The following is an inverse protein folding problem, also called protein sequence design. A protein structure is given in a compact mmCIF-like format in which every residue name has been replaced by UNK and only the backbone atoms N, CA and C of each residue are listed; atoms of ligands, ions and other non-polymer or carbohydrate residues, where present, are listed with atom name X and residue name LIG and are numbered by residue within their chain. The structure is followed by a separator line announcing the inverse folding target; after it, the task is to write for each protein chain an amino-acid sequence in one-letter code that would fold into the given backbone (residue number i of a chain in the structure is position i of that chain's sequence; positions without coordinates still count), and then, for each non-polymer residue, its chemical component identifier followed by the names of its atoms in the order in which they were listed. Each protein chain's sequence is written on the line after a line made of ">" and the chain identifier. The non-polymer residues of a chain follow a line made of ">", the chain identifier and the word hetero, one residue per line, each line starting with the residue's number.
data_IF_374070336321
#
_entry.id   IF_374070336321
#
_cell.length_a   1.000
_cell.length_b   1.000
_cell.length_c   1.000
_cell.angle_alpha   90.00
_cell.angle_beta   90.00
_cell.angle_gamma   90.00
#
_symmetry.space_group_name_H-M   'P 1'
#
loop_
_entity.id
_entity.type
_entity.pdbx_description
1 polymer ?
#
# COMPACT_ATOMS: atom_id res chain seq x y z
N UNK A 1 -47.50 -15.15 -27.34
CA UNK A 1 -46.11 -14.38 -27.31
C UNK A 1 -45.15 -14.42 -26.12
N UNK A 2 -44.87 -16.24 -26.31
CA UNK A 2 -43.67 -16.49 -24.92
C UNK A 2 -43.46 -17.47 -25.13
N UNK A 3 -42.60 -17.53 -26.75
CA UNK A 3 -41.84 -18.83 -27.07
C UNK A 3 -40.29 -18.73 -28.07
N UNK A 4 -40.07 -17.41 -27.94
CA UNK A 4 -39.03 -16.81 -28.83
C UNK A 4 -37.96 -16.56 -27.68
N UNK A 5 -38.12 -16.92 -26.20
CA UNK A 5 -36.48 -16.62 -25.58
C UNK A 5 -35.46 -18.16 -25.52
N UNK A 6 -35.63 -19.04 -26.13
CA UNK A 6 -34.59 -20.20 -26.06
C UNK A 6 -33.76 -19.62 -27.78
N UNK A 7 -34.49 -19.18 -28.66
CA UNK A 7 -34.17 -18.38 -29.83
C UNK A 7 -32.68 -17.70 -29.80
N UNK A 8 -33.33 -16.66 -28.64
CA UNK A 8 -32.49 -15.25 -28.15
C UNK A 8 -31.31 -16.38 -27.73
N UNK A 9 -31.29 -17.15 -26.56
CA UNK A 9 -30.21 -18.11 -26.20
C UNK A 9 -29.47 -18.23 -26.79
N UNK A 10 -29.55 -18.80 -28.23
CA UNK A 10 -28.75 -19.63 -29.04
C UNK A 10 -28.02 -18.67 -29.72
N UNK A 11 -28.62 -17.77 -30.23
CA UNK A 11 -27.89 -16.72 -31.46
C UNK A 11 -27.43 -15.96 -30.28
N UNK A 12 -27.14 -15.62 -29.29
CA UNK A 12 -26.00 -15.19 -28.01
C UNK A 12 -25.13 -15.95 -28.20
N UNK A 13 -25.00 -17.49 -27.74
CA UNK A 13 -24.27 -18.23 -27.60
C UNK A 13 -23.08 -18.64 -29.15
N UNK A 14 -24.02 -18.28 -30.28
CA UNK A 14 -23.29 -18.48 -31.27
C UNK A 14 -22.24 -16.94 -31.79
N UNK A 15 -22.96 -15.54 -31.51
CA UNK A 15 -22.42 -14.42 -31.58
C UNK A 15 -21.01 -14.37 -30.57
N UNK A 16 -20.74 -15.14 -29.43
CA UNK A 16 -19.56 -15.52 -28.44
C UNK A 16 -18.61 -16.43 -28.84
N UNK A 17 -18.74 -17.57 -29.81
CA UNK A 17 -18.65 -18.37 -30.02
C UNK A 17 -17.28 -17.65 -31.47
N UNK A 18 -17.96 -16.98 -32.31
CA UNK A 18 -17.17 -16.05 -33.55
C UNK A 18 -15.90 -15.10 -32.90
N UNK A 19 -15.96 -15.00 -32.24
CA UNK A 19 -14.99 -13.90 -31.31
C UNK A 19 -13.86 -14.16 -31.07
N UNK A 20 -13.50 -15.68 -31.10
CA UNK A 20 -12.41 -16.07 -30.20
C UNK A 20 -11.19 -16.62 -31.43
N UNK A 21 -10.80 -15.67 -32.54
CA UNK A 21 -10.03 -16.01 -33.20
C UNK A 21 -9.02 -14.77 -33.42
N UNK A 22 -9.01 -13.93 -33.06
CA UNK A 22 -8.42 -13.14 -33.07
C UNK A 22 -7.16 -12.07 -31.79
N UNK A 23 -6.36 -12.55 -32.01
CA UNK A 23 -5.47 -12.27 -30.65
C UNK A 23 -5.22 -10.35 -30.68
N UNK A 24 -5.84 -9.85 -29.25
CA UNK A 24 -5.77 -8.94 -28.74
C UNK A 24 -4.43 -7.87 -28.29
N UNK A 25 -3.26 -8.70 -28.66
CA UNK A 25 -1.98 -8.10 -28.00
C UNK A 25 -1.73 -6.47 -28.78
N UNK A 26 -1.86 -6.80 -30.15
CA UNK A 26 -1.44 -5.72 -31.24
C UNK A 26 -1.83 -4.01 -31.19
N UNK A 27 -3.14 -4.28 -30.56
CA UNK A 27 -4.09 -3.05 -30.28
C UNK A 27 -3.83 -2.38 -29.11
N UNK A 28 -3.74 -2.85 -28.31
CA UNK A 28 -3.64 -2.03 -27.16
C UNK A 28 -2.53 -1.35 -26.81
N UNK A 29 -1.41 -1.77 -27.26
CA UNK A 29 -0.27 -1.51 -26.81
C UNK A 29 0.12 0.29 -28.20
N UNK A 30 -0.65 -0.27 -28.79
CA UNK A 30 -0.77 0.98 -29.99
C UNK A 30 -1.88 1.93 -29.59
N UNK A 31 -2.45 1.79 -28.82
CA UNK A 31 -3.84 2.91 -27.74
C UNK A 31 -3.26 3.20 -27.05
N UNK A 32 -2.23 2.94 -26.17
CA UNK A 32 -1.94 3.79 -25.07
C UNK A 32 -0.68 4.15 -25.52
N UNK A 33 0.14 3.88 -26.41
CA UNK A 33 1.23 4.94 -27.59
C UNK A 33 0.74 6.03 -28.09
N UNK A 34 -0.51 5.89 -28.32
CA UNK A 34 -1.10 7.16 -29.36
C UNK A 34 -1.96 7.83 -27.89
N UNK A 35 -1.82 8.10 -26.73
CA UNK A 35 -2.67 8.87 -25.62
C UNK A 35 -1.51 9.72 -25.02
N UNK A 36 -0.12 9.23 -25.15
CA UNK A 36 0.86 10.24 -24.34
C UNK A 36 1.68 11.23 -25.04
N UNK A 37 0.95 11.62 -25.98
CA UNK A 37 1.48 12.43 -27.07
C UNK A 37 0.33 13.64 -27.32
N UNK A 38 -0.64 14.55 -26.29
CA UNK A 38 -1.04 15.35 -26.40
C UNK A 38 -1.15 16.46 -25.48
N UNK A 39 -0.17 17.58 -25.65
CA UNK A 39 0.50 18.60 -25.01
C UNK A 39 -0.88 19.94 -24.98
N UNK A 40 -1.22 20.91 -24.07
CA UNK A 40 -1.70 21.43 -23.54
C UNK A 40 -2.40 22.28 -24.99
N UNK A 41 -3.43 23.02 -25.16
CA UNK A 41 -4.13 24.05 -25.68
C UNK A 41 -3.76 25.38 -24.99
N UNK A 42 -3.83 26.34 -25.78
CA UNK A 42 -3.06 27.92 -25.82
C UNK A 42 -4.68 28.56 -25.51
N UNK A 43 -4.27 29.84 -24.41
CA UNK A 43 -4.71 30.83 -25.44
C UNK A 43 -4.14 32.38 -24.25
N UNK A 44 -3.29 33.71 -25.03
CA UNK A 44 -3.98 34.11 -26.05
C UNK A 44 -2.46 35.40 -26.08
N UNK A 45 -2.75 36.43 -27.11
CA UNK A 45 -1.75 36.77 -27.96
C UNK A 45 -1.86 38.26 -27.34
N UNK A 46 -0.01 38.72 -27.28
CA UNK A 46 0.55 39.65 -27.31
C UNK A 46 2.04 40.32 -28.24
N UNK A 47 2.10 41.10 -28.62
CA UNK A 47 2.92 41.89 -29.76
C UNK A 47 4.35 41.66 -30.20
N UNK A 48 4.73 41.35 -30.92
CA UNK A 48 5.59 40.97 -31.91
C UNK A 48 6.98 42.11 -31.27
N UNK A 49 8.15 41.80 -30.79
CA UNK A 49 9.67 42.15 -31.07
C UNK A 49 10.39 41.12 -31.46
N UNK A 50 10.94 41.34 -32.77
CA UNK A 50 11.85 40.83 -33.72
C UNK A 50 13.63 40.37 -32.42
N UNK A 51 13.81 39.14 -32.38
CA UNK A 51 14.98 38.95 -31.81
C UNK A 51 15.89 37.64 -32.72
N UNK A 52 16.56 37.83 -33.55
CA UNK A 52 17.45 37.03 -34.07
C UNK A 52 17.81 35.81 -33.02
N UNK A 53 18.30 34.61 -33.68
CA UNK A 53 18.42 33.63 -32.72
C UNK A 53 20.14 33.26 -32.77
N UNK A 54 20.87 33.39 -32.19
CA UNK A 54 21.87 33.00 -31.48
C UNK A 54 22.52 32.01 -31.82
N UNK A 55 23.76 31.55 -32.13
CA UNK A 55 24.20 30.61 -32.88
C UNK A 55 24.60 29.58 -31.98
N UNK A 56 24.39 28.45 -32.15
CA UNK A 56 24.40 27.27 -31.07
C UNK A 56 26.12 26.88 -31.28
N UNK A 57 27.30 27.60 -30.56
CA UNK A 57 28.92 26.91 -30.72
C UNK A 57 29.94 27.09 -29.53
N UNK A 58 28.66 27.54 -28.25
CA UNK A 58 29.67 27.42 -27.09
C UNK A 58 29.53 26.95 -26.43
N UNK A 59 28.07 26.22 -26.23
CA UNK A 59 27.49 25.57 -25.56
C UNK A 59 28.26 24.36 -25.08
N UNK A 60 28.59 23.70 -26.04
CA UNK A 60 28.91 22.42 -26.37
C UNK A 60 30.63 21.89 -25.91
N UNK A 61 31.24 23.01 -25.45
CA UNK A 61 32.41 23.23 -24.77
C UNK A 61 32.82 23.35 -23.64
N UNK A 62 31.69 23.66 -23.23
CA UNK A 62 31.39 23.77 -21.32
C UNK A 62 31.02 22.79 -20.90
N UNK A 63 30.38 21.59 -21.50
CA UNK A 63 29.84 20.71 -20.94
C UNK A 63 31.09 19.41 -21.35
N UNK A 64 31.81 19.64 -22.38
CA UNK A 64 32.81 18.87 -22.40
C UNK A 64 33.59 19.32 -21.37
N UNK A 65 33.84 20.13 -20.66
CA UNK A 65 35.48 20.97 -19.50
C UNK A 65 34.27 20.19 -18.31
N UNK A 66 33.57 20.27 -18.33
CA UNK A 66 32.78 20.20 -16.98
C UNK A 66 32.53 18.47 -17.05
N UNK A 67 32.16 17.69 -17.85
CA UNK A 67 32.41 16.15 -17.91
C UNK A 67 34.11 15.70 -17.47
N UNK A 68 35.00 16.52 -17.75
CA UNK A 68 36.48 16.07 -17.61
C UNK A 68 36.97 16.67 -16.72
N UNK A 69 36.27 17.90 -15.51
CA UNK A 69 36.62 18.35 -14.83
C UNK A 69 36.27 17.12 -13.25
N UNK A 70 35.01 16.83 -14.03
CA UNK A 70 33.92 15.61 -13.00
C UNK A 70 34.73 14.23 -12.86
N UNK A 71 35.31 14.10 -13.76
CA UNK A 71 36.04 12.33 -13.93
C UNK A 71 37.82 12.80 -13.06
N UNK A 72 38.33 14.03 -13.67
CA UNK A 72 39.45 14.48 -12.81
C UNK A 72 39.18 14.69 -10.79
N UNK A 73 38.11 14.79 -10.44
CA UNK A 73 37.66 15.31 -8.95
C UNK A 73 37.30 13.80 -8.69
N UNK A 74 36.68 13.14 -9.56
CA UNK A 74 36.40 11.29 -9.31
C UNK A 74 37.92 10.70 -9.34
N UNK A 75 38.34 11.01 -10.35
CA UNK A 75 39.99 9.92 -10.51
C UNK A 75 40.87 10.39 -8.94
N UNK A 76 40.92 11.77 -8.54
CA UNK A 76 41.43 12.07 -7.47
C UNK A 76 41.04 11.69 -5.73
N UNK A 77 39.60 12.00 -6.33
CA UNK A 77 38.76 10.85 -4.87
C UNK A 77 38.74 9.31 -4.75
N UNK A 78 39.13 8.70 -5.83
CA UNK A 78 39.50 7.12 -5.90
C UNK A 78 41.32 7.54 -5.22
N UNK A 79 42.05 8.52 -5.63
CA UNK A 79 43.32 8.23 -5.28
C UNK A 79 44.26 8.61 -3.83
N UNK A 80 42.61 9.37 -3.20
CA UNK A 80 42.81 9.89 -1.80
C UNK A 80 43.50 7.89 -1.18
N UNK A 81 44.56 7.81 -1.07
CA UNK A 81 44.88 6.53 -0.29
C UNK A 81 44.19 6.70 1.30
N UNK A 82 43.11 5.55 1.25
CA UNK A 82 42.43 5.37 2.43
C UNK A 82 44.09 5.08 3.25
N UNK A 83 44.38 5.72 4.24
CA UNK A 83 45.23 5.77 5.17
C UNK A 83 44.93 3.61 4.96
N UNK A 84 46.31 3.36 4.77
CA UNK A 84 46.43 1.72 5.27
C UNK A 84 46.81 1.53 6.11
N UNK A 85 45.22 1.72 7.73
CA UNK A 85 45.40 1.00 8.87
C UNK A 85 45.48 -0.44 8.59
N UNK A 86 46.85 -1.00 9.09
CA UNK A 86 47.06 -2.49 8.79
C UNK A 86 46.23 -3.36 8.77
N UNK A 87 45.89 -4.18 7.89
CA UNK A 87 44.69 -5.11 7.99
C UNK A 87 44.42 -5.64 9.36
N UNK A 88 45.72 -5.70 9.91
CA UNK A 88 45.52 -6.23 11.44
C UNK A 88 44.86 -5.15 12.64
N UNK A 89 44.99 -3.66 12.47
CA UNK A 89 44.51 -3.09 13.32
C UNK A 89 42.74 -2.71 12.52
N UNK A 90 42.56 -3.05 11.34
CA UNK A 90 41.27 -2.69 10.69
C UNK A 90 40.19 -3.99 11.25
N UNK A 91 40.94 -5.22 11.46
CA UNK A 91 40.40 -6.46 12.14
C UNK A 91 40.03 -5.93 12.82
N UNK A 92 41.14 -5.41 14.19
CA UNK A 92 41.03 -5.41 15.75
C UNK A 92 39.67 -4.31 15.77
N UNK A 93 39.61 -3.64 15.30
CA UNK A 93 38.42 -2.02 14.89
C UNK A 93 36.92 -3.34 14.63
N UNK A 94 37.26 -4.07 13.96
CA UNK A 94 35.68 -4.50 13.56
C UNK A 94 35.28 -5.46 14.36
N UNK A 95 36.31 -6.01 15.14
CA UNK A 95 36.45 -7.15 16.05
C UNK A 95 35.83 -6.32 17.31
N UNK A 96 36.24 -4.99 17.81
CA UNK A 96 35.48 -4.42 19.07
C UNK A 96 34.81 -3.67 18.75
N UNK A 97 33.72 -3.48 17.53
CA UNK A 97 32.48 -3.02 17.45
C UNK A 97 31.37 -3.98 17.50
N UNK A 98 31.92 -5.41 17.02
CA UNK A 98 30.97 -6.23 17.35
C UNK A 98 29.93 -6.89 18.26
N UNK A 99 31.19 -6.83 19.58
CA UNK A 99 31.03 -6.91 20.29
C UNK A 99 29.75 -5.76 20.73
N UNK A 100 29.75 -4.81 21.11
CA UNK A 100 28.76 -3.81 21.82
C UNK A 100 27.43 -3.73 20.89
N UNK A 101 27.16 -4.57 19.57
CA UNK A 101 26.26 -4.82 18.59
C UNK A 101 25.54 -6.34 19.37
N UNK A 102 26.27 -7.38 19.76
CA UNK A 102 26.05 -8.63 20.17
C UNK A 102 25.09 -8.01 21.78
N UNK A 103 25.87 -7.10 22.39
CA UNK A 103 25.26 -7.07 23.79
C UNK A 103 24.02 -6.08 23.58
N UNK A 104 23.83 -5.29 22.19
CA UNK A 104 22.57 -4.63 22.49
C UNK A 104 21.51 -5.91 21.76
N UNK A 105 21.69 -6.85 20.81
CA UNK A 105 20.75 -7.56 20.74
C UNK A 105 20.12 -8.35 21.90
N UNK A 106 21.36 -8.41 22.52
CA UNK A 106 20.83 -9.56 24.02
C UNK A 106 19.79 -8.68 24.41
N UNK A 107 19.88 -7.67 24.76
CA UNK A 107 19.42 -6.40 25.60
C UNK A 107 18.45 -6.26 25.32
N UNK A 108 18.04 -6.34 23.71
CA UNK A 108 16.68 -6.13 23.30
C UNK A 108 15.65 -7.34 23.45
N UNK A 109 16.01 -8.47 23.29
CA UNK A 109 15.30 -9.60 23.28
C UNK A 109 15.31 -9.74 25.04
N UNK A 110 15.99 -9.73 26.26
CA UNK A 110 15.69 -9.63 26.94
C UNK A 110 14.73 -8.82 27.72
N UNK A 111 14.52 -7.32 26.62
CA UNK A 111 13.56 -6.51 27.31
C UNK A 111 12.29 -6.86 26.59
N UNK A 112 12.04 -7.64 25.60
CA UNK A 112 11.19 -8.21 24.87
C UNK A 112 9.94 -9.47 25.74
N UNK A 113 8.76 -8.90 26.02
CA UNK A 113 8.15 -9.67 27.18
C UNK A 113 6.90 -10.39 26.06
N UNK A 114 7.39 -11.44 26.01
CA UNK A 114 6.73 -12.06 24.86
C UNK A 114 5.07 -12.31 25.32
N UNK A 115 4.80 -11.53 26.51
CA UNK A 115 3.05 -11.29 26.85
C UNK A 115 2.52 -10.31 26.52
N UNK A 116 3.40 -9.40 26.46
CA UNK A 116 3.36 -8.01 26.05
C UNK A 116 2.78 -7.26 24.62
N UNK A 117 3.79 -8.26 23.80
CA UNK A 117 3.85 -7.46 22.59
C UNK A 117 3.24 -8.24 21.53
N UNK A 118 2.72 -7.75 20.49
CA UNK A 118 1.93 -8.57 19.76
C UNK A 118 3.16 -9.59 18.51
N UNK A 119 2.72 -11.14 18.70
CA UNK A 119 3.61 -11.69 17.76
C UNK A 119 4.84 -11.64 16.67
N UNK A 120 3.58 -10.88 15.73
CA UNK A 120 4.17 -10.48 14.55
C UNK A 120 5.78 -9.41 15.14
N UNK A 121 5.84 -8.66 15.78
CA UNK A 121 6.75 -7.51 16.21
C UNK A 121 7.95 -8.29 16.66
N UNK A 122 7.67 -9.35 17.57
CA UNK A 122 8.29 -10.10 18.54
C UNK A 122 9.59 -10.94 17.15
N UNK A 123 8.87 -11.89 15.90
CA UNK A 123 9.44 -12.20 15.10
C UNK A 123 9.94 -11.20 14.15
N UNK A 124 9.76 -10.30 14.05
CA UNK A 124 10.43 -8.89 12.92
C UNK A 124 11.61 -8.67 13.69
N UNK A 125 12.02 -8.58 15.56
CA UNK A 125 13.34 -8.48 15.83
C UNK A 125 13.97 -9.69 15.97
N UNK A 126 13.04 -11.10 15.97
CA UNK A 126 14.18 -12.27 16.10
C UNK A 126 14.62 -12.54 14.61
N UNK A 127 14.50 -11.69 13.72
CA UNK A 127 14.55 -11.91 12.18
C UNK A 127 15.98 -10.83 12.22
N UNK A 128 15.89 -9.40 12.51
CA UNK A 128 16.80 -8.27 12.53
C UNK A 128 17.78 -8.80 13.15
N UNK A 129 18.18 -9.53 14.67
CA UNK A 129 19.34 -10.27 15.33
C UNK A 129 19.75 -11.21 14.23
N UNK A 130 18.96 -12.16 13.80
CA UNK A 130 19.40 -13.46 13.06
C UNK A 130 20.24 -13.18 11.98
N UNK A 131 19.99 -12.05 11.14
CA UNK A 131 20.25 -10.92 10.31
C UNK A 131 22.11 -10.49 10.50
N UNK A 132 21.81 -9.81 11.75
CA UNK A 132 23.19 -9.24 12.35
C UNK A 132 24.13 -10.56 12.65
N UNK A 133 23.56 -11.80 13.32
CA UNK A 133 24.57 -12.78 13.66
C UNK A 133 25.12 -13.68 12.48
N UNK A 134 24.41 -13.65 11.11
CA UNK A 134 25.23 -13.82 9.94
C UNK A 134 25.94 -12.96 9.72
N UNK A 135 25.67 -11.48 9.30
CA UNK A 135 26.68 -10.74 8.97
C UNK A 135 28.02 -10.81 9.79
N UNK A 136 27.86 -10.80 10.85
CA UNK A 136 28.99 -11.21 12.03
C UNK A 136 29.73 -12.28 11.74
N UNK A 137 28.95 -13.44 11.57
CA UNK A 137 29.60 -14.59 11.29
C UNK A 137 30.45 -15.09 9.80
N UNK A 138 29.97 -14.01 8.60
CA UNK A 138 30.53 -14.13 7.63
C UNK A 138 31.90 -13.01 7.09
N UNK A 139 31.47 -11.95 8.58
CA UNK A 139 32.57 -11.51 8.97
C UNK A 139 33.77 -11.94 9.48
N UNK A 140 33.50 -13.17 10.26
CA UNK A 140 34.54 -13.78 10.99
C UNK A 140 35.33 -14.48 10.44
N UNK A 141 34.67 -15.78 9.09
CA UNK A 141 35.47 -16.17 8.26
C UNK A 141 36.72 -15.51 7.62
N UNK A 142 36.65 -14.39 7.20
CA UNK A 142 38.07 -14.14 6.82
C UNK A 142 39.32 -13.42 7.97
N UNK A 143 39.08 -13.46 9.14
CA UNK A 143 40.11 -13.03 10.51
C UNK A 143 40.82 -14.26 10.74
N UNK A 144 42.01 -13.64 11.10
CA UNK A 144 43.06 -15.13 11.45
C UNK A 144 42.34 -15.64 12.83
N UNK A 145 42.77 -16.65 13.33
CA UNK A 145 42.57 -17.10 14.61
C UNK A 145 43.30 -16.19 15.83
N UNK A 146 42.73 -15.12 16.28
CA UNK A 146 42.96 -14.61 17.55
C UNK A 146 42.37 -15.17 18.47
N UNK A 147 42.62 -14.89 20.18
CA UNK A 147 41.81 -14.74 21.18
C UNK A 147 40.53 -13.60 21.05
N UNK A 148 40.43 -12.46 20.59
CA UNK A 148 39.36 -11.79 20.90
C UNK A 148 38.31 -12.17 19.71
N UNK A 149 38.78 -13.42 18.73
CA UNK A 149 37.84 -14.05 17.56
C UNK A 149 37.21 -14.81 18.54
N UNK A 150 37.93 -15.60 19.52
CA UNK A 150 37.16 -17.20 20.20
C UNK A 150 36.20 -16.63 21.02
N UNK A 151 36.38 -14.86 21.76
CA UNK A 151 35.39 -14.29 22.74
C UNK A 151 34.47 -14.01 21.82
N UNK A 152 34.84 -13.36 20.68
CA UNK A 152 33.67 -13.06 19.86
C UNK A 152 32.59 -14.49 19.58
N UNK A 153 33.04 -15.62 18.85
CA UNK A 153 32.42 -16.08 18.87
C UNK A 153 31.60 -17.75 19.89
N UNK A 154 32.45 -16.97 21.20
CA UNK A 154 31.52 -17.71 22.30
C UNK A 154 30.36 -16.85 22.37
N UNK A 155 30.36 -15.61 22.41
CA UNK A 155 29.14 -14.65 22.63
C UNK A 155 28.17 -14.70 21.41
N UNK A 156 28.46 -14.98 20.39
CA UNK A 156 27.73 -15.26 19.24
C UNK A 156 26.73 -16.59 19.96
N UNK A 157 27.95 -17.79 20.39
CA UNK A 157 26.95 -18.96 20.75
C UNK A 157 25.74 -18.69 21.60
N UNK A 158 26.33 -17.91 22.80
CA UNK A 158 26.04 -18.01 23.90
C UNK A 158 24.28 -16.90 23.08
N UNK A 159 23.85 -15.82 22.82
CA UNK A 159 23.01 -15.09 21.62
C UNK A 159 22.29 -16.20 20.63
N UNK A 160 23.01 -17.26 20.31
CA UNK A 160 22.26 -17.84 19.18
C UNK A 160 21.14 -18.75 20.10
N UNK A 161 22.29 -19.42 21.49
CA UNK A 161 20.99 -20.36 22.52
C UNK A 161 20.49 -19.27 23.08
N UNK A 162 20.27 -18.10 23.21
CA UNK A 162 19.33 -17.42 24.50
C UNK A 162 18.08 -17.23 22.81
N UNK A 163 18.27 -16.90 21.72
CA UNK A 163 17.73 -16.33 20.45
C UNK A 163 16.79 -18.28 20.21
N UNK A 164 17.61 -19.00 20.30
CA UNK A 164 16.53 -20.11 20.17
C UNK A 164 15.57 -20.83 21.16
N UNK A 165 15.92 -20.31 22.77
CA UNK A 165 15.15 -20.45 23.76
C UNK A 165 13.80 -19.44 23.62
N UNK A 166 14.16 -18.47 23.34
CA UNK A 166 13.19 -17.36 23.07
C UNK A 166 12.69 -17.76 22.28
N UNK A 167 12.76 -18.11 20.91
CA UNK A 167 11.56 -18.72 19.75
C UNK A 167 11.14 -19.57 20.01
N UNK A 168 11.63 -20.37 21.09
CA UNK A 168 10.78 -21.71 21.27
C UNK A 168 9.91 -21.60 22.18
N UNK A 169 10.04 -19.83 22.84
CA UNK A 169 8.75 -19.61 23.90
C UNK A 169 7.45 -18.78 22.65
N UNK A 170 8.08 -18.12 21.73
CA UNK A 170 6.96 -17.42 21.22
C UNK A 170 5.98 -18.53 20.36
N UNK A 171 4.57 -18.46 20.24
CA UNK A 171 4.11 -19.01 19.35
C UNK A 171 4.59 -19.09 18.08
N UNK A 172 4.44 -20.67 17.75
CA UNK A 172 4.61 -21.13 16.09
C UNK A 172 3.76 -21.44 15.30
N UNK A 173 3.33 -19.27 15.46
CA UNK A 173 2.80 -18.73 14.45
C UNK A 173 3.94 -18.33 13.40
N UNK A 174 4.58 -18.82 12.72
CA UNK A 174 5.21 -18.57 11.20
C UNK A 174 4.14 -18.86 10.27
N UNK A 175 2.65 -19.19 10.49
CA UNK A 175 1.73 -18.90 9.80
C UNK A 175 1.72 -18.04 9.23
N UNK A 176 1.32 -18.10 7.71
CA UNK A 176 1.76 -16.35 7.30
C UNK A 176 0.66 -15.84 7.81
N UNK A 177 0.73 -14.47 7.74
CA UNK A 177 -0.07 -13.31 8.03
C UNK A 177 -1.70 -13.83 7.53
N UNK A 178 -2.55 -14.24 7.72
CA UNK A 178 -4.00 -14.28 7.31
C UNK A 178 -4.80 -12.93 6.62
N UNK A 179 -4.50 -12.70 6.04
CA UNK A 179 -5.06 -11.69 5.53
C UNK A 179 -6.24 -11.95 4.24
N UNK A 180 -7.57 -11.44 5.10
CA UNK A 180 -8.66 -12.11 4.34
C UNK A 180 -8.88 -10.93 3.24
N UNK A 181 -8.47 -11.18 2.11
CA UNK A 181 -8.53 -10.14 0.93
C UNK A 181 -10.11 -11.01 -0.18
N UNK A 182 -10.49 -11.98 0.29
CA UNK A 182 -11.66 -12.56 -0.68
C UNK A 182 -12.65 -11.61 -1.03
N UNK A 183 -12.84 -10.62 0.03
CA UNK A 183 -13.24 -9.41 -0.19
C UNK A 183 -13.05 -8.47 -1.34
N UNK A 184 -11.90 -8.24 -2.11
CA UNK A 184 -11.56 -7.11 -2.88
C UNK A 184 -12.08 -8.22 -4.00
N UNK A 185 -12.35 -9.07 -4.51
CA UNK A 185 -12.37 -9.94 -5.20
C UNK A 185 -14.40 -10.07 -5.85
N UNK A 186 -14.90 -9.98 -4.90
CA UNK A 186 -16.44 -9.94 -5.29
C UNK A 186 -17.17 -8.80 -5.52
N UNK A 187 -17.81 -8.75 -6.37
CA UNK A 187 -18.25 -7.90 -7.28
C UNK A 187 -19.58 -7.09 -6.33
N UNK A 188 -19.58 -6.23 -5.79
CA UNK A 188 -20.12 -5.70 -4.39
C UNK A 188 -21.78 -5.05 -5.10
N UNK A 189 -21.74 -4.86 -6.26
CA UNK A 189 -22.94 -4.08 -6.88
C UNK A 189 -23.27 -5.46 -7.79
N UNK A 190 -23.20 -6.75 -7.82
CA UNK A 190 -23.33 -7.69 -8.68
C UNK A 190 -24.78 -8.24 -7.98
N UNK A 191 -24.52 -8.01 -6.66
CA UNK A 191 -26.40 -8.92 -5.81
C UNK A 191 -26.97 -7.50 -5.67
N UNK A 192 -26.79 -6.40 -6.26
CA UNK A 192 -27.90 -5.24 -6.16
C UNK A 192 -28.92 -5.07 -7.40
N UNK A 193 -30.00 -4.56 -7.09
CA UNK A 193 -31.02 -4.35 -8.21
C UNK A 193 -30.83 -3.46 -9.32
N UNK A 194 -30.92 -4.07 -10.58
CA UNK A 194 -30.47 -3.06 -11.37
C UNK A 194 -30.68 -1.39 -11.23
N UNK A 195 -32.02 -1.06 -10.51
CA UNK A 195 -31.70 0.67 -10.33
C UNK A 195 -30.96 1.10 -9.29
N UNK A 196 -30.92 0.11 -8.02
CA UNK A 196 -29.71 0.61 -7.27
C UNK A 196 -28.29 0.94 -7.79
N UNK A 197 -27.92 -0.13 -9.05
CA UNK A 197 -26.28 -0.09 -9.49
C UNK A 197 -26.58 0.88 -10.46
N UNK A 198 -27.07 1.62 -10.70
CA UNK A 198 -27.36 2.58 -11.93
C UNK A 198 -27.09 3.74 -11.24
N UNK A 199 -28.20 3.99 -10.23
CA UNK A 199 -28.13 5.45 -8.70
C UNK A 199 -26.95 5.41 -8.78
N UNK A 200 -26.19 4.42 -8.36
CA UNK A 200 -24.63 4.15 -7.64
C UNK A 200 -23.69 4.83 -8.59
N UNK A 201 -23.57 4.10 -9.87
CA UNK A 201 -22.89 4.58 -10.97
C UNK A 201 -23.11 5.75 -11.37
N UNK A 202 -24.01 6.21 -11.53
CA UNK A 202 -24.52 7.54 -11.78
C UNK A 202 -24.27 9.00 -10.48
N UNK A 203 -24.31 8.54 -9.31
CA UNK A 203 -23.86 9.42 -8.32
C UNK A 203 -22.11 9.28 -8.70
N UNK A 204 -21.57 8.51 -8.90
CA UNK A 204 -20.08 8.35 -9.35
C UNK A 204 -19.35 9.02 -10.37
N UNK A 205 -20.22 9.19 -11.40
CA UNK A 205 -19.81 9.63 -12.76
C UNK A 205 -20.25 11.16 -12.29
N UNK A 206 -21.48 12.12 -11.97
CA UNK A 206 -21.07 12.98 -11.31
C UNK A 206 -20.34 13.48 -10.22
N UNK A 207 -20.11 12.68 -9.67
CA UNK A 207 -18.70 13.39 -8.78
C UNK A 207 -17.41 12.83 -8.83
N UNK A 208 -16.90 12.08 -10.08
CA UNK A 208 -15.54 11.99 -10.31
C UNK A 208 -15.49 12.49 -11.52
N UNK A 209 -16.29 12.57 -12.83
CA UNK A 209 -16.35 12.57 -13.82
C UNK A 209 -16.54 14.16 -14.29
N UNK A 210 -17.62 14.59 -13.80
CA UNK A 210 -18.29 15.80 -13.74
C UNK A 210 -17.56 17.15 -12.12
N UNK A 211 -16.87 16.75 -11.48
CA UNK A 211 -16.41 17.27 -10.87
C UNK A 211 -17.60 18.04 -9.42
N UNK A 212 -19.00 16.90 -9.62
CA UNK A 212 -19.50 17.88 -8.85
C UNK A 212 -19.53 17.91 -7.63
N UNK A 213 -19.41 18.86 -6.53
CA UNK A 213 -19.43 18.62 -5.60
C UNK A 213 -20.32 17.27 -4.20
N UNK A 214 -19.69 16.67 -3.59
CA UNK A 214 -20.97 16.46 -2.89
C UNK A 214 -21.52 16.52 -1.84
N UNK A 215 -21.80 17.47 -1.38
CA UNK A 215 -23.49 18.35 -1.68
C UNK A 215 -24.21 18.06 -3.18
N UNK A 216 -23.94 19.02 -4.11
CA UNK A 216 -24.75 18.12 -5.11
C UNK A 216 -25.00 17.12 -5.29
N UNK A 217 -23.76 16.34 -5.24
CA UNK A 217 -24.15 14.88 -5.92
C UNK A 217 -25.12 14.20 -5.16
N UNK A 218 -25.19 14.50 -3.03
CA UNK A 218 -26.28 14.14 -2.58
C UNK A 218 -27.24 14.28 -2.82
N UNK A 219 -28.18 15.70 -3.56
CA UNK A 219 -28.68 16.39 -3.77
C UNK A 219 -29.55 15.66 -5.35
N UNK A 220 -28.65 15.10 -5.86
CA UNK A 220 -29.17 14.28 -7.00
C UNK A 220 -29.36 13.07 -6.34
N UNK A 221 -28.67 12.31 -6.02
CA UNK A 221 -28.87 11.13 -5.25
C UNK A 221 -30.55 10.94 -4.78
N UNK A 222 -30.49 12.19 -3.69
CA UNK A 222 -31.73 12.17 -2.75
C UNK A 222 -32.83 12.53 -3.84
N UNK A 223 -32.68 13.25 -4.96
CA UNK A 223 -33.87 13.52 -5.62
C UNK A 223 -33.82 12.27 -6.74
N UNK A 224 -33.33 11.88 -7.27
CA UNK A 224 -33.65 10.40 -8.20
C UNK A 224 -34.27 9.80 -7.08
N UNK A 225 -33.98 9.56 -5.69
CA UNK A 225 -34.58 8.23 -4.64
C UNK A 225 -35.78 8.86 -4.70
N UNK A 226 -36.37 10.05 -4.64
CA UNK A 226 -37.49 10.86 -4.39
C UNK A 226 -38.36 10.46 -5.74
N UNK A 227 -38.11 10.43 -7.10
CA UNK A 227 -38.62 10.05 -8.27
C UNK A 227 -39.04 8.79 -8.50
N UNK A 228 -37.87 7.66 -7.76
CA UNK A 228 -38.31 6.55 -7.35
C UNK A 228 -39.42 6.37 -6.85
N UNK A 229 -39.18 6.57 -5.81
CA UNK A 229 -40.66 6.63 -4.43
C UNK A 229 -41.74 7.16 -5.22
N UNK A 230 -41.93 7.97 -6.08
CA UNK A 230 -43.17 8.58 -6.52
C UNK A 230 -43.40 7.58 -7.37
N UNK A 231 -42.14 7.15 -8.48
CA UNK A 231 -42.96 6.37 -9.84
C UNK A 231 -43.43 4.62 -8.97
N UNK A 232 -42.73 4.60 -7.97
CA UNK A 232 -43.40 3.24 -7.47
C UNK A 232 -45.30 3.24 -6.64
N UNK A 233 -44.68 4.93 -6.21
CA UNK A 233 -46.13 4.82 -5.64
C UNK A 233 -47.61 4.74 -6.71
N UNK A 234 -47.28 5.23 -7.83
CA UNK A 234 -48.60 4.90 -8.58
C UNK A 234 -49.03 3.67 -8.95
N UNK A 235 -48.38 2.73 -8.45
CA UNK A 235 -48.64 1.46 -8.77
C UNK A 235 -49.37 0.72 -7.12
N UNK A 236 -49.32 1.56 -6.22
CA UNK A 236 -49.93 0.87 -5.27
C UNK A 236 -50.95 0.86 -5.41
N UNK A 237 -51.55 -0.47 -4.81
CA UNK A 237 -52.95 -0.88 -4.71
C UNK A 237 -53.32 -0.36 -3.24
N UNK A 238 -54.18 -0.12 -2.93
CA UNK A 238 -54.43 0.16 -1.32
C UNK A 238 -55.14 -1.47 -1.14
N UNK A 239 -54.94 -1.21 0.15
CA UNK A 239 -55.64 -2.76 0.94
C UNK A 239 -56.96 -2.49 1.17
N UNK A 240 -57.18 -3.73 1.83
CA UNK A 240 -59.10 -3.56 2.13
C UNK A 240 -58.94 -2.67 3.36
N UNK A 241 -58.22 -1.87 3.59
CA UNK A 241 -57.79 -1.25 5.13
C UNK A 241 -57.84 0.58 4.66
N UNK A 242 -57.52 0.59 2.88
CA UNK A 242 -56.90 1.60 2.64
C UNK A 242 -55.49 2.23 2.73
N UNK A 243 -54.58 1.01 3.17
CA UNK A 243 -53.26 1.46 3.43
C UNK A 243 -52.99 1.05 2.35
N UNK A 244 -51.98 2.34 1.49
CA UNK A 244 -51.13 2.25 0.86
C UNK A 244 -49.80 1.61 1.23
N UNK A 245 -49.23 0.32 1.25
CA UNK A 245 -47.70 0.20 1.96
C UNK A 245 -47.12 -0.27 0.15
N UNK A 246 -46.04 0.05 0.04
CA UNK A 246 -45.02 -0.84 -0.88
C UNK A 246 -45.06 -1.98 -0.78
N UNK A 247 -45.15 -3.28 -1.97
CA UNK A 247 -44.73 -4.40 -1.50
C UNK A 247 -43.52 -5.05 -1.14
N UNK A 248 -43.21 -6.29 -1.06
CA UNK A 248 -41.71 -6.53 -0.17
C UNK A 248 -41.11 -6.20 -1.67
N UNK A 249 -40.58 -6.56 -2.74
CA UNK A 249 -39.95 -6.29 -3.62
C UNK A 249 -39.46 -5.04 -3.74
N UNK A 250 -40.57 -4.18 -3.79
CA UNK A 250 -40.26 -2.29 -3.90
C UNK A 250 -39.33 -2.05 -2.82
N UNK A 251 -39.88 -2.21 -1.63
CA UNK A 251 -38.96 -1.99 -0.03
C UNK A 251 -37.68 -2.70 -0.38
N UNK A 252 -37.38 -3.71 -0.66
CA UNK A 252 -36.63 -4.71 -0.65
C UNK A 252 -35.36 -3.57 -1.96
N UNK A 253 -35.91 -3.14 -2.84
CA UNK A 253 -35.54 -1.99 -4.10
C UNK A 253 -35.06 -0.78 -3.46
N UNK A 254 -35.87 0.07 -2.98
CA UNK A 254 -35.64 1.20 -2.21
C UNK A 254 -34.37 1.30 -1.23
N UNK A 255 -34.82 -0.27 -0.21
CA UNK A 255 -33.71 -0.54 0.78
C UNK A 255 -32.15 -0.37 -0.06
N UNK A 256 -32.59 -0.74 -1.19
CA UNK A 256 -31.20 -0.96 -1.88
C UNK A 256 -30.76 0.56 -2.52
N UNK A 257 -31.46 1.48 -2.23
CA UNK A 257 -31.51 2.90 -3.12
C UNK A 257 -29.82 3.26 -2.17
N UNK A 258 -28.75 4.10 -2.85
CA UNK A 258 -28.08 4.91 -2.00
C UNK A 258 -28.93 5.91 -0.78
N UNK A 259 -28.82 5.91 0.03
CA UNK A 259 -28.99 7.64 0.38
C UNK A 259 -27.92 8.87 0.85
N UNK A 260 -26.92 8.55 0.19
CA UNK A 260 -25.38 9.63 -0.15
C UNK A 260 -24.31 9.28 -0.93
N UNK A 261 -23.52 9.65 -1.49
CA UNK A 261 -22.36 9.54 -2.69
C UNK A 261 -21.57 8.67 -1.86
N UNK A 262 -21.78 8.92 -0.46
CA UNK A 262 -20.86 7.93 0.10
C UNK A 262 -21.11 6.37 0.22
N UNK A 263 -22.71 6.42 0.44
CA UNK A 263 -23.19 4.96 0.40
C UNK A 263 -23.11 4.16 -0.73
N UNK A 264 -23.14 5.42 -1.89
CA UNK A 264 -22.72 4.84 -2.86
C UNK A 264 -21.26 4.31 -3.43
N UNK A 265 -20.41 5.07 -2.48
CA UNK A 265 -19.08 4.35 -3.12
C UNK A 265 -18.78 3.63 -1.94
N UNK A 266 -19.28 3.28 -0.79
CA UNK A 266 -19.36 2.20 0.32
C UNK A 266 -19.71 0.96 -0.36
N UNK A 267 -21.07 1.01 -1.22
CA UNK A 267 -21.20 -0.41 -1.53
C UNK A 267 -20.64 -0.57 -2.88
N UNK A 268 -19.45 0.41 -3.54
CA UNK A 268 -18.76 -0.23 -4.61
C UNK A 268 -17.35 -0.80 -3.98
N UNK A 269 -16.96 -0.68 -3.03
CA UNK A 269 -15.89 -0.81 -1.92
C UNK A 269 -14.74 0.30 -2.46
N UNK A 270 -15.66 1.44 -3.48
CA UNK A 270 -14.24 1.98 -3.75
C UNK A 270 -14.23 2.94 -2.45
N UNK A 271 -14.70 3.08 -1.45
CA UNK A 271 -14.45 4.07 -0.48
C UNK A 271 -13.23 3.30 0.63
N UNK A 272 -11.29 3.06 -0.33
CA UNK A 272 -10.52 2.65 0.12
C UNK A 272 -10.65 2.69 1.57
N UNK A 273 -10.33 1.69 2.35
CA UNK A 273 -10.08 1.93 4.22
C UNK A 273 -9.22 2.53 4.46
N UNK A 274 -10.34 4.05 4.72
CA UNK A 274 -9.26 5.20 5.12
C UNK A 274 -9.18 4.79 6.91
N UNK A 275 -7.58 5.40 6.76
CA UNK A 275 -7.25 5.32 8.58
C UNK A 275 -7.10 6.99 9.16
N UNK A 276 -8.24 7.66 9.91
CA UNK A 276 -7.61 9.04 10.47
C UNK A 276 -6.71 9.01 11.60
N UNK A 277 -5.47 9.37 11.35
CA UNK A 277 -4.72 9.41 12.08
C UNK A 277 -4.65 10.93 12.94
N UNK A 278 -4.08 11.08 14.20
CA UNK A 278 -4.12 12.14 14.94
C UNK A 278 -2.37 12.38 14.96
N UNK A 279 -2.51 13.51 14.04
CA UNK A 279 -0.69 14.32 13.84
C UNK A 279 -0.21 15.27 15.27
N UNK A 280 0.61 14.91 15.67
CA UNK A 280 1.18 15.41 16.87
C UNK A 280 1.94 17.35 16.03
N UNK A 281 1.07 18.30 16.82
CA UNK A 281 1.27 19.29 15.99
C UNK A 281 2.63 20.27 16.34
N UNK A 282 3.64 19.56 17.26
CA UNK A 282 4.59 20.10 17.55
C UNK A 282 5.62 19.19 16.81
N UNK A 283 5.71 18.23 16.79
CA UNK A 283 6.57 16.96 16.38
C UNK A 283 6.49 15.71 15.27
N UNK A 284 5.22 16.45 14.95
CA UNK A 284 4.74 15.35 13.76
C UNK A 284 4.48 14.18 13.89
N UNK A 285 4.79 13.27 14.70
CA UNK A 285 4.48 11.70 14.98
C UNK A 285 3.11 11.62 14.64
N UNK A 286 2.43 10.34 14.10
CA UNK A 286 1.25 10.08 13.77
C UNK A 286 0.66 8.84 14.51
N UNK A 287 -0.06 9.26 15.07
CA UNK A 287 -0.60 8.50 16.19
C UNK A 287 -1.88 7.44 15.76
N UNK A 288 -1.71 6.10 15.58
CA UNK A 288 -2.71 5.13 15.12
C UNK A 288 -4.35 5.32 16.13
N UNK A 289 -5.71 5.32 15.53
CA UNK A 289 -6.35 5.46 16.06
C UNK A 289 -6.32 3.86 16.61
N UNK A 290 -7.19 3.89 18.15
CA UNK A 290 -7.28 2.68 19.14
C UNK A 290 -8.63 2.65 18.73
N UNK A 291 -9.17 1.51 18.29
CA UNK A 291 -10.67 0.75 18.31
C UNK A 291 -10.93 0.48 19.54
N UNK A 292 -11.88 1.20 20.59
CA UNK A 292 -12.77 1.16 21.45
C UNK A 292 -13.69 -0.60 21.35
N UNK A 293 -14.21 -0.46 22.45
CA UNK A 293 -15.32 -1.89 22.59
C UNK A 293 -16.37 -1.70 21.75
N UNK A 294 -16.81 -0.25 21.53
CA UNK A 294 -18.05 0.33 20.76
C UNK A 294 -17.41 0.75 19.23
N UNK A 295 -16.32 0.24 19.00
CA UNK A 295 -15.99 0.84 17.46
C UNK A 295 -15.61 2.26 17.27
N UNK A 296 -15.74 2.83 18.24
CA UNK A 296 -15.32 4.16 18.01
C UNK A 296 -13.40 4.55 18.03
N UNK A 297 -13.52 5.00 17.75
CA UNK A 297 -12.11 5.40 17.55
C UNK A 297 -11.50 6.54 18.16
N UNK A 298 -10.66 6.36 18.90
CA UNK A 298 -9.92 6.89 20.24
C UNK A 298 -8.83 7.44 19.78
N UNK A 299 -7.80 8.01 20.39
CA UNK A 299 -6.45 8.57 20.57
C UNK A 299 -6.30 9.05 21.72
N UNK A 300 -4.71 9.05 21.54
CA UNK A 300 -4.46 9.52 23.20
C UNK A 300 -4.14 10.69 23.48
N UNK A 301 -4.75 11.62 24.60
CA UNK A 301 -5.03 13.03 24.62
C UNK A 301 -3.40 13.66 24.36
N UNK A 302 -2.53 12.92 24.58
CA UNK A 302 -1.24 13.86 24.66
C UNK A 302 -0.10 12.51 23.76
N UNK A 303 0.75 13.67 22.75
CA UNK A 303 2.08 13.11 22.27
C UNK A 303 2.60 12.09 22.77
N UNK A 304 2.91 10.97 22.91
CA UNK A 304 3.44 9.81 23.23
C UNK A 304 4.40 9.42 23.05
N UNK A 305 5.41 9.99 21.52
CA UNK A 305 6.26 10.02 20.84
C UNK A 305 7.77 10.88 21.53
N UNK A 306 9.02 9.85 21.92
CA UNK A 306 10.28 10.27 21.89
C UNK A 306 10.78 11.21 21.17
N UNK A 307 11.13 11.83 21.54
CA UNK A 307 11.93 13.07 20.75
C UNK A 307 13.35 13.31 21.43
N UNK A 308 14.50 13.10 20.58
CA UNK A 308 15.67 13.31 20.95
C UNK A 308 15.77 15.18 21.05
N UNK A 309 15.88 15.70 22.40
CA UNK A 309 16.96 17.10 22.39
C UNK A 309 17.84 16.96 22.70
N UNK A 310 18.62 18.23 23.36
CA UNK A 310 20.04 18.57 23.32
C UNK A 310 19.97 18.17 24.35
N UNK A 311 18.98 17.92 26.00
CA UNK A 311 19.36 17.63 26.96
C UNK A 311 18.98 15.45 27.04
N UNK A 312 18.69 15.28 25.66
CA UNK A 312 18.52 13.59 25.94
C UNK A 312 17.07 13.75 25.50
N UNK A 313 16.95 12.52 25.86
CA UNK A 313 15.38 11.88 25.51
C UNK A 313 14.33 12.33 26.41
N UNK A 314 13.17 12.58 25.65
CA UNK A 314 12.14 13.50 26.10
C UNK A 314 10.68 13.11 25.53
N UNK A 315 9.83 12.52 26.47
CA UNK A 315 8.39 12.34 25.67
C UNK A 315 8.16 13.80 25.09
N UNK A 316 6.84 13.87 24.13
CA UNK A 316 6.48 14.93 23.69
C UNK A 316 5.34 15.95 24.26
N UNK A 317 4.65 15.11 24.93
CA UNK A 317 3.61 15.73 25.70
C UNK A 317 2.63 16.25 25.13
N UNK A 318 2.74 16.66 23.72
CA UNK A 318 1.94 18.24 23.24
C UNK A 318 0.34 17.21 23.08
N UNK A 319 -0.91 18.03 23.23
CA UNK A 319 -2.14 17.93 23.25
C UNK A 319 -2.66 17.11 21.98
N UNK A 320 -2.92 16.25 21.78
CA UNK A 320 -3.41 15.76 20.29
C UNK A 320 -4.44 16.21 20.42
N UNK A 321 -5.60 16.29 21.10
CA UNK A 321 -7.29 16.16 21.14
C UNK A 321 -7.54 17.96 21.30
N UNK A 322 -8.71 18.16 20.59
CA UNK A 322 -9.58 18.97 21.16
C UNK A 322 -10.81 18.30 21.37
N UNK A 323 -11.40 19.15 22.75
CA UNK A 323 -12.32 18.79 23.44
C UNK A 323 -13.73 19.28 22.92
N UNK A 324 -14.14 18.46 21.88
CA UNK A 324 -15.85 19.43 21.51
C UNK A 324 -16.63 18.35 22.51
N UNK A 325 -17.88 19.45 22.07
CA UNK A 325 -19.11 19.16 22.90
C UNK A 325 -20.09 17.51 23.05
N UNK A 326 -19.44 16.95 21.70
CA UNK A 326 -19.77 15.36 21.33
C UNK A 326 -18.95 14.38 21.66
N UNK A 327 -17.61 14.65 20.71
CA UNK A 327 -16.28 13.87 20.85
C UNK A 327 -15.14 14.49 20.89
N UNK A 328 -14.07 14.25 21.90
CA UNK A 328 -13.05 15.13 21.26
C UNK A 328 -12.23 14.29 20.18
N UNK A 329 -11.62 15.26 19.47
CA UNK A 329 -11.25 15.14 17.63
C UNK A 329 -10.09 15.62 17.94
N UNK A 330 -9.15 15.31 16.67
CA UNK A 330 -7.67 15.37 16.55
C UNK A 330 -7.38 17.15 16.49
N UNK A 331 -6.26 17.28 16.70
CA UNK A 331 -6.31 18.66 16.66
C UNK A 331 -5.69 19.23 15.07
N UNK A 332 -5.06 17.93 14.52
CA UNK A 332 -4.64 17.71 13.69
C UNK A 332 -5.09 16.60 13.01
N UNK A 333 -5.87 16.77 12.06
CA UNK A 333 -6.37 15.27 11.75
C UNK A 333 -5.37 14.79 10.34
N UNK A 334 -4.93 13.48 10.21
CA UNK A 334 -4.63 13.27 8.83
C UNK A 334 -5.21 11.97 8.33
N UNK A 335 -5.49 11.92 7.43
CA UNK A 335 -6.70 10.85 6.61
C UNK A 335 -5.66 10.71 5.71
N UNK A 336 -5.25 8.88 6.29
CA UNK A 336 -4.41 8.20 5.40
C UNK A 336 -5.23 7.37 4.70
N UNK A 337 -4.78 6.35 3.45
CA UNK A 337 -5.57 5.28 2.86
C UNK A 337 -4.81 4.16 3.50
N UNK A 338 -5.58 2.85 3.81
CA UNK A 338 -4.73 2.00 4.39
C UNK A 338 -3.85 0.93 3.34
N UNK A 339 -2.38 1.14 3.19
CA UNK A 339 -1.20 0.52 2.52
C UNK A 339 -1.84 -0.80 2.30
N UNK A 340 -2.15 -1.74 3.49
CA UNK A 340 -2.50 -2.76 3.26
C UNK A 340 -3.45 -3.28 2.36
N UNK A 341 -4.60 -2.32 2.08
CA UNK A 341 -5.51 -2.37 1.70
C UNK A 341 -5.11 -2.31 0.03
N UNK A 342 -4.78 -1.03 0.03
CA UNK A 342 -4.05 -1.10 -1.54
C UNK A 342 -2.85 -2.39 -2.12
N UNK A 343 -2.32 -2.90 -1.20
CA UNK A 343 -1.13 -3.83 -1.72
C UNK A 343 -1.93 -5.11 -1.97
N UNK A 344 -3.22 -5.33 -0.94
CA UNK A 344 -4.36 -6.39 -0.86
C UNK A 344 -5.14 -6.32 -2.55
N UNK A 345 -5.27 -4.99 -2.60
CA UNK A 345 -6.04 -5.31 -4.06
C UNK A 345 -5.46 -4.86 -5.35
N UNK A 346 -4.24 -4.39 -4.97
CA UNK A 346 -3.12 -4.38 -6.15
C UNK A 346 -2.49 -5.93 -6.31
N UNK A 347 -2.64 -6.78 -5.57
CA UNK A 347 -1.78 -8.17 -5.44
C UNK A 347 -3.16 -8.92 -6.14
N UNK A 348 -4.34 -9.12 -5.20
CA UNK A 348 -5.68 -9.39 -6.15
C UNK A 348 -5.75 -9.31 -7.14
N UNK A 349 -5.28 -8.75 -8.23
CA UNK A 349 -5.72 -8.49 -8.95
C UNK A 349 -5.18 -9.56 -9.97
N UNK A 350 -6.54 -10.56 -10.81
CA UNK A 350 -6.44 -11.35 -11.36
C UNK A 350 -4.81 -11.50 -12.68
N UNK A 351 -4.72 -10.47 -13.35
CA UNK A 351 -3.61 -9.84 -14.06
C UNK A 351 -2.41 -10.23 -13.48
N UNK A 352 -2.14 -9.28 -12.18
CA UNK A 352 -0.73 -9.71 -11.52
C UNK A 352 -0.70 -10.83 -10.74
N UNK A 353 -1.51 -11.77 -10.29
CA UNK A 353 -1.80 -13.20 -10.08
C UNK A 353 -0.78 -13.86 -11.01
N UNK A 354 -1.65 -13.17 -12.46
CA UNK A 354 -1.23 -14.36 -13.72
C UNK A 354 0.33 -13.88 -13.67
N UNK A 355 0.54 -12.63 -13.76
CA UNK A 355 2.40 -12.31 -14.12
C UNK A 355 3.14 -12.70 -12.97
N UNK A 356 2.70 -12.79 -11.58
CA UNK A 356 3.64 -13.81 -10.71
C UNK A 356 3.43 -15.29 -10.72
N UNK A 357 2.54 -15.92 -11.05
CA UNK A 357 2.34 -17.54 -11.26
C UNK A 357 3.46 -17.69 -12.60
N UNK A 358 3.18 -16.52 -13.77
CA UNK A 358 4.41 -16.67 -14.54
C UNK A 358 5.85 -16.74 -14.35
N UNK A 359 5.92 -15.80 -13.72
CA UNK A 359 7.62 -15.59 -13.47
C UNK A 359 7.72 -16.54 -12.61
N UNK A 360 7.35 -16.89 -11.31
CA UNK A 360 7.68 -17.89 -10.42
C UNK A 360 7.71 -19.48 -11.35
N UNK A 361 6.92 -20.05 -12.78
CA UNK A 361 6.74 -20.86 -13.12
C UNK A 361 8.10 -20.82 -14.55
N UNK A 362 8.74 -19.67 -14.81
CA UNK A 362 9.58 -19.25 -15.70
C UNK A 362 11.19 -19.60 -14.46
N UNK A 363 10.96 -19.50 -13.27
CA UNK A 363 12.11 -19.01 -12.49
C UNK A 363 12.56 -20.40 -11.87
N UNK A 364 10.97 -21.12 -12.11
CA UNK A 364 11.29 -22.89 -11.60
C UNK A 364 11.72 -23.55 -12.66
N UNK A 365 11.57 -23.66 -13.84
CA UNK A 365 12.23 -24.06 -15.05
C UNK A 365 13.59 -23.71 -15.28
N UNK A 366 13.86 -22.26 -15.21
CA UNK A 366 15.84 -22.39 -15.14
C UNK A 366 15.80 -22.84 -14.33
N UNK A 367 15.33 -22.98 -13.02
CA UNK A 367 16.35 -23.50 -12.10
C UNK A 367 16.39 -25.09 -12.39
N UNK A 368 15.49 -25.31 -12.75
CA UNK A 368 15.21 -27.13 -13.38
C UNK A 368 16.51 -27.52 -14.48
N UNK A 369 16.84 -26.72 -15.60
CA UNK A 369 17.14 -26.59 -16.40
C UNK A 369 18.79 -26.47 -15.94
N UNK A 370 19.09 -25.63 -15.16
CA UNK A 370 20.87 -25.73 -14.56
C UNK A 370 20.80 -26.54 -13.49
N UNK A 371 20.32 -27.24 -12.90
CA UNK A 371 20.46 -28.51 -12.01
C UNK A 371 20.50 -29.90 -13.16
N UNK A 372 19.83 -29.67 -14.08
CA UNK A 372 19.89 -31.13 -14.95
C UNK A 372 21.19 -31.02 -16.04
N UNK A 373 22.04 -29.40 -16.21
CA UNK A 373 22.93 -29.58 -16.22
C UNK A 373 24.98 -29.98 -15.39
N UNK A 374 24.57 -29.98 -14.40
CA UNK A 374 24.89 -30.37 -13.49
C UNK A 374 24.96 -31.57 -12.95
N UNK A 375 24.21 -32.22 -13.33
CA UNK A 375 24.23 -33.68 -13.13
C UNK A 375 24.38 -34.53 -14.28
N UNK A 376 25.09 -33.72 -15.46
CA UNK A 376 25.17 -34.50 -16.82
C UNK A 376 26.66 -34.42 -16.88
N UNK A 377 27.60 -33.30 -16.18
CA UNK A 377 28.81 -33.50 -15.59
C UNK A 377 29.05 -34.30 -14.81
#
# INVERSE_FOLDING_TARGET
>A
MVTDWAAHKRLQQEQLGSNAAQSPDTKLAERVARLAISDPLVTQPGPSSASTPPEPSAARVVLAETEQSIHAVISEAMNIRRPQIGRQEQSARVLESLGPRIKSAIALLRRADPKSEEPAVLWAKVDDVQRELAIVAESLKYHKDTPEKANVIEQMRELESELTAFTATLPDDKRPLYYDSAYTLDNPIQHLDPMAQIMILLGLICNVILGLSIGHTNFLIESITLLVKLAMSIHITPDAAGHSSYDAVQEEILRQLPTSLYTAMERLNLDGKTVLYAACPSCHHIHPPTLSITKARTWPTKCENEVVGVDGRSICGTALLVDTKTHPRPIRPFLSHSFLNYLARLLSTPEIEHEVDRACDEALCQHRALTSRVTAT
#
